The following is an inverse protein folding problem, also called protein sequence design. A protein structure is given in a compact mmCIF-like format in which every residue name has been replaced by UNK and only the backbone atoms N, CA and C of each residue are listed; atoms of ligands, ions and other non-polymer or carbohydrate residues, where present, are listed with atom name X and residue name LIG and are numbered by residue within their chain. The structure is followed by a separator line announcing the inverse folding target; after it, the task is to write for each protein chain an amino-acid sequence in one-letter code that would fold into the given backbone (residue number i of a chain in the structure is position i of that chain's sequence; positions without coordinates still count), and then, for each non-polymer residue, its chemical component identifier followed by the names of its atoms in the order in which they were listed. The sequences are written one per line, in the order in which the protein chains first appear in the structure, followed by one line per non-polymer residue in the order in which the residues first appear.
data_IF_293708027554
#
_entry.id   IF_293708027554
#
_cell.length_a   1.000
_cell.length_b   1.000
_cell.length_c   1.000
_cell.angle_alpha   90.00
_cell.angle_beta   90.00
_cell.angle_gamma   90.00
#
_symmetry.space_group_name_H-M   'P 1'
#
loop_
_entity.id
_entity.type
_entity.pdbx_description
1 polymer ?
#
# COMPACT_ATOMS: atom_id res chain seq x y z
N UNK A 1 -3.81 6.99 -30.12
CA UNK A 1 -4.67 6.37 -29.22
C UNK A 1 -3.77 6.87 -27.65
N UNK A 2 -4.45 8.38 -27.29
CA UNK A 2 -4.18 8.86 -26.59
C UNK A 2 -4.24 8.58 -25.17
N UNK A 3 -3.34 8.42 -24.33
CA UNK A 3 -4.49 7.88 -22.72
C UNK A 3 -4.19 9.39 -22.49
N UNK A 4 -5.31 9.12 -22.14
CA UNK A 4 -5.69 10.33 -20.70
C UNK A 4 -5.30 9.75 -19.57
N UNK A 5 -4.35 10.48 -18.79
CA UNK A 5 -4.09 9.70 -17.48
C UNK A 5 -5.32 9.41 -16.88
N UNK A 6 -5.91 7.84 -16.78
CA UNK A 6 -7.40 7.83 -15.73
C UNK A 6 -7.27 7.89 -14.55
N UNK A 7 -6.23 8.29 -14.04
CA UNK A 7 -6.29 8.71 -12.24
C UNK A 7 -4.85 9.85 -12.27
N UNK A 8 -5.42 10.76 -11.06
CA UNK A 8 -4.95 12.05 -11.08
C UNK A 8 -3.19 11.23 -10.41
N UNK A 9 -3.28 10.86 -9.57
CA UNK A 9 -2.16 10.74 -8.53
C UNK A 9 -2.14 8.91 -8.49
N UNK A 10 -0.64 8.45 -8.41
CA UNK A 10 -0.62 6.87 -8.11
C UNK A 10 0.64 6.70 -6.83
N UNK A 11 0.28 6.07 -5.63
CA UNK A 11 0.80 6.15 -4.68
C UNK A 11 1.32 4.29 -4.37
N UNK A 12 2.46 4.43 -4.18
CA UNK A 12 3.17 3.27 -3.74
C UNK A 12 3.35 3.47 -2.04
N UNK A 13 2.75 2.45 -1.67
CA UNK A 13 2.39 2.76 -0.23
C UNK A 13 2.90 1.46 1.01
N UNK A 14 3.62 1.92 1.74
CA UNK A 14 4.48 0.44 2.92
C UNK A 14 4.30 1.07 4.09
N UNK A 15 3.96 0.27 4.95
CA UNK A 15 3.51 0.57 6.70
C UNK A 15 4.39 -0.80 7.58
N UNK A 16 5.25 -0.19 7.91
CA UNK A 16 5.51 -1.03 9.31
C UNK A 16 4.86 -1.06 10.74
N UNK A 17 4.39 -2.18 11.30
CA UNK A 17 3.41 -2.46 12.14
C UNK A 17 3.92 -4.13 12.90
N UNK A 18 3.15 -4.50 14.27
CA UNK A 18 3.38 -5.16 14.92
C UNK A 18 2.18 -5.69 14.87
N UNK A 19 1.61 -7.25 14.58
CA UNK A 19 0.34 -8.01 14.16
C UNK A 19 0.28 -8.99 15.28
N UNK A 20 -0.57 -9.38 16.19
CA UNK A 20 -0.90 -9.81 17.32
C UNK A 20 -2.26 -11.10 16.23
N UNK A 21 -1.66 -12.57 16.61
CA UNK A 21 -2.63 -12.98 16.03
C UNK A 21 -4.31 -13.26 16.06
N UNK A 22 -5.16 -12.85 14.98
CA UNK A 22 -6.17 -12.25 14.93
C UNK A 22 -6.50 -11.52 15.60
N UNK A 23 -5.56 -9.95 15.80
CA UNK A 23 -5.79 -8.83 15.82
C UNK A 23 -5.96 -7.86 14.81
N UNK A 24 -6.00 -6.72 14.75
CA UNK A 24 -5.92 -5.59 13.88
C UNK A 24 -4.34 -5.16 14.38
N UNK A 25 -3.86 -4.99 12.94
CA UNK A 25 -2.15 -4.55 13.03
C UNK A 25 -2.56 -3.12 13.95
N UNK A 26 -0.94 -2.88 14.95
CA UNK A 26 -0.89 -1.74 15.56
C UNK A 26 0.09 -0.93 14.41
N UNK A 27 0.30 0.38 13.73
CA UNK A 27 1.12 0.45 12.84
C UNK A 27 1.75 1.50 13.42
N UNK A 28 3.27 1.39 13.23
CA UNK A 28 4.42 2.12 13.83
C UNK A 28 4.42 3.35 12.93
N UNK A 29 4.85 2.95 11.54
CA UNK A 29 5.19 3.96 10.72
C UNK A 29 4.44 3.87 9.06
N UNK A 30 4.78 4.64 8.40
CA UNK A 30 3.70 4.74 6.80
C UNK A 30 5.45 5.52 6.12
N UNK A 31 5.49 5.11 4.97
CA UNK A 31 5.97 5.86 3.72
C UNK A 31 5.22 5.50 2.82
N UNK A 32 4.73 6.50 1.88
CA UNK A 32 4.17 6.67 0.75
C UNK A 32 5.36 7.56 -0.37
N UNK A 33 4.80 7.29 -1.70
CA UNK A 33 5.74 8.09 -2.61
C UNK A 33 4.84 8.41 -3.79
N UNK A 34 4.33 9.44 -3.81
CA UNK A 34 3.88 9.79 -5.49
C UNK A 34 5.06 9.19 -6.67
N UNK A 35 4.22 8.54 -7.46
CA UNK A 35 5.24 8.32 -8.62
C UNK A 35 5.60 9.49 -9.73
N UNK A 36 4.32 10.55 -9.78
CA UNK A 36 4.70 11.44 -11.09
C UNK A 36 4.89 12.43 -10.70
N UNK A 37 4.91 13.04 -9.13
CA UNK A 37 5.56 14.15 -8.94
C UNK A 37 6.69 13.63 -8.12
N UNK A 38 7.17 12.54 -7.55
CA UNK A 38 7.84 12.56 -6.86
C UNK A 38 8.15 12.43 -5.26
N UNK A 39 6.76 13.20 -4.96
CA UNK A 39 6.51 13.09 -3.65
C UNK A 39 6.71 12.01 -2.81
N UNK A 40 7.69 12.18 -1.37
CA UNK A 40 7.31 11.08 -0.79
C UNK A 40 7.12 11.94 0.75
N UNK A 41 6.04 11.02 1.17
CA UNK A 41 5.71 11.26 2.50
C UNK A 41 6.53 10.02 3.63
N UNK A 42 6.81 10.58 4.71
CA UNK A 42 7.06 9.82 5.96
C UNK A 42 6.51 10.21 7.09
N UNK A 43 5.88 9.14 7.70
CA UNK A 43 4.98 9.65 8.96
C UNK A 43 5.29 8.63 9.80
N UNK A 44 5.69 8.83 11.39
CA UNK A 44 5.93 7.60 12.49
C UNK A 44 4.13 7.57 13.03
N UNK A 45 3.92 6.61 13.29
CA UNK A 45 1.87 6.53 13.67
C UNK A 45 1.72 6.69 15.14
N UNK A 46 2.62 6.42 15.94
CA UNK A 46 2.64 5.71 16.98
C UNK A 46 1.37 6.67 18.08
N UNK A 47 1.89 7.45 18.40
CA UNK A 47 0.79 8.18 19.32
C UNK A 47 0.00 8.87 19.18
N UNK A 48 0.22 9.46 17.78
CA UNK A 48 -0.22 10.98 17.11
C UNK A 48 -0.23 10.53 15.46
N UNK A 49 -0.92 9.33 15.14
CA UNK A 49 -1.34 8.98 13.94
C UNK A 49 -2.24 10.46 13.07
N UNK A 50 -2.54 10.47 11.75
CA UNK A 50 -2.89 11.57 11.06
C UNK A 50 -4.52 10.83 10.98
N UNK A 51 -5.27 11.78 11.27
CA UNK A 51 -7.11 11.00 11.45
C UNK A 51 -7.46 10.82 9.56
N UNK A 52 -6.55 11.17 8.66
CA UNK A 52 -6.67 10.72 7.24
C UNK A 52 -5.50 10.07 6.79
N UNK A 53 -4.89 9.48 5.90
CA UNK A 53 -3.95 9.08 5.15
C UNK A 53 -3.22 10.38 4.25
N UNK A 54 -2.09 10.38 4.09
CA UNK A 54 -2.11 11.81 3.65
C UNK A 54 -1.13 11.70 1.89
N UNK A 55 -2.55 10.85 1.29
CA UNK A 55 -2.82 10.92 -0.52
C UNK A 55 -4.37 10.64 -0.15
N UNK A 56 -4.70 10.59 -1.35
CA UNK A 56 -6.58 10.16 -1.54
C UNK A 56 -6.43 8.73 -1.48
N UNK A 57 -7.85 8.37 -1.52
CA UNK A 57 -8.23 7.02 -1.19
C UNK A 57 -9.40 6.90 -2.06
N UNK A 58 -9.77 7.66 -3.24
CA UNK A 58 -10.72 8.23 -3.80
C UNK A 58 -10.88 7.76 -5.04
N UNK A 59 -11.63 7.78 -6.19
CA UNK A 59 -11.14 6.87 -7.37
C UNK A 59 -10.89 7.37 -8.09
N UNK A 60 -10.30 8.47 -8.46
CA UNK A 60 -9.03 9.18 -9.00
C UNK A 60 -7.62 8.95 -8.78
N UNK A 61 -7.32 8.17 -7.75
CA UNK A 61 -6.02 7.84 -7.55
C UNK A 61 -5.89 6.29 -7.39
N UNK A 62 -4.73 5.62 -7.76
CA UNK A 62 -4.16 4.06 -6.92
C UNK A 62 -3.32 3.93 -5.77
N UNK A 63 -3.84 3.11 -4.94
CA UNK A 63 -2.88 2.39 -4.12
C UNK A 63 -2.22 1.94 -4.34
N UNK A 64 -0.85 1.56 -4.20
CA UNK A 64 -0.07 0.38 -4.69
C UNK A 64 0.85 -0.03 -3.66
N UNK A 65 0.68 -1.50 -3.07
CA UNK A 65 1.93 -1.95 -2.39
C UNK A 65 2.06 -3.18 -2.89
N UNK A 66 3.02 -3.86 -1.92
CA UNK A 66 3.53 -5.34 -2.27
C UNK A 66 2.87 -5.95 -1.77
N UNK A 67 1.80 -5.99 -0.70
CA UNK A 67 0.90 -7.11 0.10
C UNK A 67 -0.17 -6.62 0.73
N UNK A 68 -0.79 -6.12 -0.03
CA UNK A 68 -1.96 -4.78 -0.13
C UNK A 68 -2.82 -5.12 1.42
N UNK A 69 -3.11 -6.47 1.29
CA UNK A 69 -3.56 -6.88 2.64
C UNK A 69 -2.89 -6.40 3.86
N UNK A 70 -1.78 -6.54 4.26
CA UNK A 70 -1.63 -6.16 5.05
C UNK A 70 -1.05 -4.36 5.47
N UNK A 71 -1.21 -3.50 4.49
CA UNK A 71 -1.33 -2.04 4.72
C UNK A 71 -2.80 -1.67 4.54
N UNK A 72 -3.93 -2.34 3.91
CA UNK A 72 -5.23 -2.26 4.28
C UNK A 72 -5.53 -2.36 5.54
N UNK A 73 -5.07 -3.52 6.04
CA UNK A 73 -5.18 -3.66 7.80
C UNK A 73 -4.70 -2.56 8.57
N UNK A 74 -3.51 -2.14 8.51
CA UNK A 74 -3.37 -0.83 8.98
C UNK A 74 -4.72 0.33 8.67
N UNK A 75 -5.00 0.70 7.40
CA UNK A 75 -5.59 1.25 7.41
C UNK A 75 -7.63 0.92 8.36
N UNK A 76 -7.67 0.21 8.51
CA UNK A 76 -8.71 -0.51 9.42
C UNK A 76 -8.40 -0.12 10.67
N UNK A 77 -7.10 -0.45 11.17
CA UNK A 77 -6.70 0.08 12.74
C UNK A 77 -6.41 1.44 12.72
N UNK A 78 -6.09 2.64 12.04
CA UNK A 78 -6.23 4.00 12.25
C UNK A 78 -7.67 4.39 11.74
N UNK A 79 -8.90 3.70 11.23
CA UNK A 79 -9.95 4.37 10.90
C UNK A 79 -9.89 5.38 9.64
N UNK A 80 -8.90 4.61 9.15
CA UNK A 80 -8.92 5.55 7.42
C UNK A 80 -9.31 5.09 6.31
N UNK A 81 -10.17 5.84 5.50
CA UNK A 81 -10.78 5.27 4.31
C UNK A 81 -10.06 4.05 3.66
N UNK A 82 -10.99 3.27 3.43
CA UNK A 82 -10.16 2.52 2.26
C UNK A 82 -10.05 2.82 0.82
N UNK A 83 -9.03 2.68 -0.13
CA UNK A 83 -8.34 2.84 -1.60
C UNK A 83 -9.74 2.50 -2.04
N UNK A 84 -10.00 3.36 -2.85
CA UNK A 84 -11.46 2.64 -4.26
C UNK A 84 -10.48 1.94 -5.00
N UNK A 85 -9.22 2.00 -5.39
CA UNK A 85 -8.26 1.58 -6.53
C UNK A 85 -7.37 1.14 -6.48
N UNK A 86 -6.95 -0.42 -5.43
CA UNK A 86 -5.93 -1.24 -5.26
C UNK A 86 -4.86 -1.73 -6.26
N UNK A 87 -3.87 -1.58 -6.11
CA UNK A 87 -3.12 -2.59 -6.94
C UNK A 87 -1.88 -3.53 -6.08
N UNK A 88 -2.25 -5.20 -5.54
CA UNK A 88 -1.53 -5.92 -5.16
C UNK A 88 -0.19 -6.23 -5.86
N UNK A 89 1.32 -5.88 -5.68
CA UNK A 89 2.17 -6.05 -6.48
C UNK A 89 2.55 -7.76 -5.94
N UNK A 90 2.22 -8.57 -5.12
CA UNK A 90 2.40 -9.68 -4.91
C UNK A 90 1.24 -10.32 -5.61
N UNK A 91 -0.08 -9.84 -5.21
CA UNK A 91 -0.57 -10.78 -6.72
C UNK A 91 -0.35 -10.83 -7.73
N UNK A 92 0.10 -9.70 -8.89
CA UNK A 92 0.66 -9.88 -9.60
C UNK A 92 1.90 -10.54 -9.97
N UNK A 93 2.66 -10.59 -9.18
CA UNK A 93 3.75 -11.72 -9.19
C UNK A 93 3.49 -12.65 -9.16
N UNK A 94 2.75 -13.33 -8.51
CA UNK A 94 2.17 -14.62 -8.05
C UNK A 94 1.47 -15.29 -9.54
N UNK A 95 0.59 -14.33 -10.13
CA UNK A 95 -0.36 -14.36 -10.84
C UNK A 95 0.91 -15.06 -12.48
N UNK A 96 1.83 -14.00 -12.52
CA UNK A 96 3.05 -14.10 -13.14
C UNK A 96 3.92 -15.91 -13.25
N UNK A 97 4.04 -15.63 -11.49
CA UNK A 97 5.44 -16.94 -11.30
C UNK A 97 4.09 -17.87 -10.77
N UNK A 98 2.97 -18.46 -11.10
CA UNK A 98 2.47 -19.49 -10.69
C UNK A 98 3.27 -20.91 -11.25
N UNK A 99 3.33 -21.90 -10.52
CA UNK A 99 4.70 -22.75 -10.76
C UNK A 99 5.52 -22.77 -11.25
N UNK A 100 6.17 -21.38 -11.52
CA UNK A 100 7.31 -21.56 -12.35
C UNK A 100 8.59 -21.39 -10.91
N UNK A 101 9.46 -21.98 -10.87
CA UNK A 101 10.45 -21.80 -10.18
C UNK A 101 10.87 -20.26 -9.75
N UNK A 102 10.65 -20.24 -8.70
CA UNK A 102 11.52 -18.54 -8.38
C UNK A 102 13.28 -18.70 -7.53
N UNK A 103 13.58 -18.13 -7.44
CA UNK A 103 14.84 -18.37 -7.48
C UNK A 103 15.48 -17.98 -6.09
N UNK A 104 14.69 -17.09 -5.73
CA UNK A 104 14.34 -16.42 -4.31
C UNK A 104 13.46 -16.02 -3.14
N UNK A 105 12.16 -16.71 -4.02
CA UNK A 105 11.27 -17.00 -2.84
C UNK A 105 10.41 -16.27 -3.51
N UNK A 106 8.84 -16.06 -2.72
CA UNK A 106 7.89 -14.99 -2.87
C UNK A 106 7.85 -13.66 -2.42
N UNK A 107 8.61 -13.29 -1.75
CA UNK A 107 8.91 -12.15 -0.78
C UNK A 107 9.13 -10.74 -1.67
N UNK A 108 9.18 -9.49 -1.34
CA UNK A 108 9.81 -8.59 -1.91
C UNK A 108 11.48 -8.17 -2.06
N UNK A 109 11.77 -9.46 -1.16
CA UNK A 109 13.22 -8.98 -1.08
C UNK A 109 13.72 -10.43 -1.96
N UNK A 110 12.61 -11.17 -2.07
CA UNK A 110 13.29 -12.83 -2.78
C UNK A 110 13.21 -13.45 -1.35
#
# INVERSE_FOLDING_TARGET
MKFTPAFDEVWLVDFEFHSTPGERPAPLCLVAVELKSERLVRHWLGDSAPAAPPYPAGPKSWFVAFYAPAELGCHLALGWPFPTNILDLFTEFRNRTNGLPVPYGNSLLG
#
